data_IF_954533669057
#
_entry.id   IF_954533669057
#
_cell.length_a   1.000
_cell.length_b   1.000
_cell.length_c   1.000
_cell.angle_alpha   90.00
_cell.angle_beta   90.00
_cell.angle_gamma   90.00
#
_symmetry.space_group_name_H-M   'P 1'
#
loop_
_entity.id
_entity.type
_entity.pdbx_description
1 polymer ?
#
# COMPACT_ATOMS: atom_id res chain seq x y z
N UNK A 1 -15.54 -11.19 8.74
CA UNK A 1 -15.11 -10.45 8.31
C UNK A 1 -13.97 -10.98 7.27
N UNK A 2 -13.97 -10.42 6.51
CA UNK A 2 -13.06 -10.74 5.27
C UNK A 2 -11.28 -10.26 5.34
N UNK A 3 -10.31 -11.15 4.96
CA UNK A 3 -9.00 -10.46 4.95
C UNK A 3 -9.06 -10.85 3.13
N UNK A 4 -7.77 -10.46 3.14
CA UNK A 4 -6.73 -10.42 1.54
C UNK A 4 -5.50 -11.58 1.91
N UNK A 5 -5.41 -12.26 3.25
CA UNK A 5 -4.73 -13.20 3.25
C UNK A 5 -5.82 -14.89 2.99
N UNK A 6 -6.96 -14.31 3.66
CA UNK A 6 -7.69 -15.84 2.66
C UNK A 6 -8.23 -15.76 1.71
N UNK A 7 -7.55 -16.29 0.80
CA UNK A 7 -7.23 -16.47 -0.64
C UNK A 7 -8.92 -16.99 -0.90
N UNK A 8 -9.18 -18.25 -0.31
CA UNK A 8 -10.46 -18.34 -0.50
C UNK A 8 -11.65 -17.82 -0.67
N UNK A 9 -11.89 -17.40 0.66
CA UNK A 9 -13.20 -16.24 0.88
C UNK A 9 -12.80 -14.88 0.16
N UNK A 10 -11.38 -14.29 -0.28
CA UNK A 10 -11.89 -13.35 -1.10
C UNK A 10 -11.55 -13.60 -2.17
N UNK A 11 -11.66 -14.66 -2.85
CA UNK A 11 -12.17 -15.01 -4.11
C UNK A 11 -13.61 -14.76 -4.21
N UNK A 12 -14.36 -14.91 -3.50
CA UNK A 12 -15.83 -14.83 -3.54
C UNK A 12 -16.09 -13.35 -3.70
N UNK A 13 -15.37 -12.70 -3.50
CA UNK A 13 -15.48 -10.84 -3.64
C UNK A 13 -15.10 -10.64 -5.48
N UNK A 14 -14.29 -11.38 -5.73
CA UNK A 14 -14.08 -11.30 -7.48
C UNK A 14 -15.20 -11.99 -8.06
N UNK A 15 -15.27 -13.22 -7.82
CA UNK A 15 -16.57 -13.58 -8.25
C UNK A 15 -18.29 -12.61 -8.54
N UNK A 16 -18.26 -11.99 -7.29
CA UNK A 16 -19.85 -12.13 -7.09
C UNK A 16 -19.89 -10.32 -8.04
N UNK A 17 -18.91 -9.42 -7.30
CA UNK A 17 -18.56 -8.40 -8.18
C UNK A 17 -17.96 -7.72 -9.09
N UNK A 18 -17.02 -8.99 -9.66
CA UNK A 18 -16.09 -8.79 -11.07
C UNK A 18 -15.54 -7.14 -11.27
N UNK A 19 -14.95 -6.67 -10.10
CA UNK A 19 -14.41 -5.91 -10.33
C UNK A 19 -13.84 -5.03 -11.70
N UNK A 20 -13.42 -3.73 -12.30
CA UNK A 20 -12.57 -3.64 -13.21
C UNK A 20 -11.40 -2.67 -12.49
N UNK A 21 -11.58 -1.88 -11.42
CA UNK A 21 -10.66 -1.59 -10.70
C UNK A 21 -10.28 -2.15 -9.28
N UNK A 22 -8.55 -2.76 -9.16
CA UNK A 22 -8.68 -2.60 -7.95
C UNK A 22 -7.71 -2.00 -7.36
N UNK A 23 -7.44 -1.26 -6.11
CA UNK A 23 -6.50 -0.24 -5.48
C UNK A 23 -6.67 -0.82 -4.31
N UNK A 24 -5.32 -1.75 -4.32
CA UNK A 24 -4.75 -3.05 -2.95
C UNK A 24 -3.88 -1.50 -1.92
N UNK A 25 -4.71 -1.15 -0.68
CA UNK A 25 -4.22 -0.50 0.19
C UNK A 25 -3.71 -1.43 1.51
N UNK A 26 -4.22 -2.24 1.33
CA UNK A 26 -4.20 -2.85 2.67
C UNK A 26 -2.73 -3.63 3.15
N UNK A 27 -2.28 -3.47 4.39
CA UNK A 27 -0.88 -3.57 4.40
C UNK A 27 -0.63 -3.31 6.04
N UNK A 28 -0.04 -3.70 6.87
CA UNK A 28 1.18 -3.53 8.44
C UNK A 28 1.97 -2.33 7.46
N UNK A 29 1.78 -0.89 8.15
CA UNK A 29 2.96 -0.45 8.22
C UNK A 29 3.58 0.61 9.24
N UNK A 30 3.25 -0.06 10.53
CA UNK A 30 4.39 0.23 11.54
C UNK A 30 5.66 -0.33 11.88
N UNK A 31 6.28 0.25 11.65
CA UNK A 31 7.98 -0.54 11.32
C UNK A 31 8.01 -0.88 12.76
N UNK A 32 7.85 -0.32 14.16
CA UNK A 32 8.02 -1.63 15.22
C UNK A 32 7.53 -2.95 15.27
N UNK A 33 6.17 -2.81 14.84
CA UNK A 33 5.29 -3.85 15.48
C UNK A 33 5.60 -5.06 14.19
N UNK A 34 5.79 -4.68 12.90
CA UNK A 34 7.01 -5.16 11.66
C UNK A 34 7.95 -5.81 11.98
N UNK A 35 8.46 -5.15 13.06
CA UNK A 35 10.14 -5.38 13.33
C UNK A 35 9.99 -6.37 14.50
N UNK A 36 9.00 -6.15 15.85
CA UNK A 36 8.46 -7.68 16.92
C UNK A 36 7.21 -8.95 15.91
N UNK A 37 6.80 -8.40 14.96
CA UNK A 37 5.83 -9.52 14.17
C UNK A 37 6.37 -9.34 12.96
N UNK A 38 7.41 -9.93 12.90
CA UNK A 38 8.07 -10.40 11.17
C UNK A 38 7.05 -11.32 10.20
N UNK A 39 6.18 -12.14 10.90
CA UNK A 39 5.48 -13.35 10.04
C UNK A 39 4.34 -12.87 9.73
N UNK A 40 3.86 -11.96 11.00
CA UNK A 40 2.42 -11.33 10.55
C UNK A 40 2.80 -9.84 9.41
N UNK A 41 4.09 -9.60 9.39
CA UNK A 41 4.28 -8.68 8.73
C UNK A 41 4.40 -9.11 6.66
N UNK A 42 4.90 -10.13 7.06
CA UNK A 42 4.96 -10.79 5.43
C UNK A 42 3.88 -11.81 4.76
N UNK A 43 3.12 -12.54 5.97
CA UNK A 43 1.73 -12.68 5.87
C UNK A 43 1.01 -11.54 4.76
N UNK A 44 0.37 -10.31 5.97
CA UNK A 44 -0.37 -9.35 5.13
C UNK A 44 -0.09 -8.80 4.36
N UNK A 45 1.58 -8.53 4.42
CA UNK A 45 2.11 -7.30 2.70
C UNK A 45 2.35 -8.27 1.98
N UNK A 46 3.28 -9.33 2.02
CA UNK A 46 3.62 -10.22 0.88
C UNK A 46 2.51 -11.06 0.33
N UNK A 47 1.94 -12.26 0.77
CA UNK A 47 0.67 -13.08 0.89
C UNK A 47 -0.33 -12.48 0.07
N UNK A 48 -1.24 -11.58 1.37
CA UNK A 48 -1.86 -10.85 0.97
C UNK A 48 -1.83 -10.04 -0.45
N UNK A 49 -0.90 -9.05 -0.82
CA UNK A 49 -0.66 -8.82 -2.07
C UNK A 49 -0.70 -9.84 -3.19
N UNK A 50 0.14 -10.77 -2.85
CA UNK A 50 0.14 -11.30 -3.77
C UNK A 50 -1.16 -12.30 -4.30
N UNK A 51 -2.13 -12.78 -3.70
CA UNK A 51 -3.24 -13.39 -3.79
C UNK A 51 -4.44 -11.78 -3.98
N UNK A 52 -4.06 -10.87 -4.06
CA UNK A 52 -5.02 -10.00 -4.89
C UNK A 52 -4.14 -9.33 -6.07
N UNK A 53 -3.19 -9.37 -6.17
CA UNK A 53 -2.41 -9.59 -7.89
C UNK A 53 -3.25 -10.53 -8.60
N UNK A 54 -2.85 -11.63 -7.85
CA UNK A 54 -3.49 -13.21 -8.91
C UNK A 54 -4.61 -13.06 -8.79
N UNK A 55 -5.96 -12.78 -8.06
CA UNK A 55 -7.06 -13.01 -8.57
C UNK A 55 -7.01 -11.54 -9.03
N UNK A 56 -6.72 -10.83 -9.33
CA UNK A 56 -6.82 -9.51 -10.52
C UNK A 56 -6.56 -10.08 -11.66
N UNK A 57 -5.64 -10.96 -11.88
CA UNK A 57 -5.06 -11.37 -12.93
C UNK A 57 -6.08 -12.73 -13.45
N UNK A 58 -6.46 -13.60 -12.49
CA UNK A 58 -7.61 -14.63 -13.03
C UNK A 58 -8.95 -14.14 -13.21
N UNK A 59 -9.36 -13.19 -13.19
CA UNK A 59 -10.54 -12.73 -13.31
C UNK A 59 -10.70 -11.44 -14.49
N UNK A 60 -9.29 -11.65 -14.87
CA UNK A 60 -9.53 -9.97 -15.94
C UNK A 60 -9.47 -8.85 -15.22
N UNK A 61 -9.32 -8.48 -14.31
CA UNK A 61 -9.12 -6.96 -13.94
C UNK A 61 -8.62 -6.01 -14.87
N UNK A 62 -9.08 -5.14 -14.92
CA UNK A 62 -8.55 -4.03 -16.36
C UNK A 62 -7.27 -3.69 -15.67
N UNK A 63 -7.40 -3.31 -14.39
CA UNK A 63 -6.34 -2.33 -13.50
C UNK A 63 -6.08 -2.64 -12.29
N UNK A 64 -4.98 -2.83 -11.74
CA UNK A 64 -4.32 -2.82 -10.12
C UNK A 64 -3.50 -2.34 -10.23
N UNK A 65 -3.86 -1.07 -9.10
CA UNK A 65 -2.95 -0.55 -8.42
C UNK A 65 -2.27 -0.96 -6.80
N UNK A 66 -0.92 -1.02 -7.01
CA UNK A 66 -0.80 -1.33 -5.71
C UNK A 66 -0.48 -0.18 -4.69
N UNK A 67 -0.53 -0.07 -3.93
CA UNK A 67 0.05 1.49 -2.80
C UNK A 67 1.60 0.88 -2.27
N UNK A 68 2.56 1.53 -2.39
CA UNK A 68 3.80 1.35 -1.70
C UNK A 68 4.21 2.59 -0.65
N UNK A 69 5.18 2.67 -0.52
CA UNK A 69 6.06 3.34 0.09
C UNK A 69 7.46 3.85 -0.17
N UNK A 70 7.69 4.89 0.10
CA UNK A 70 9.56 6.04 0.19
C UNK A 70 10.17 4.54 0.80
N UNK A 71 9.52 4.25 2.21
CA UNK A 71 10.52 2.82 2.88
C UNK A 71 10.70 1.67 1.84
N UNK A 72 9.99 1.49 0.88
CA UNK A 72 10.61 0.14 0.28
C UNK A 72 11.81 0.78 -0.59
N UNK A 73 12.19 1.65 -0.73
CA UNK A 73 13.37 2.37 -1.33
C UNK A 73 14.52 2.16 -0.27
N UNK A 74 15.68 0.90 -1.02
CA UNK A 74 17.11 0.36 -0.15
C UNK A 74 16.43 0.32 1.48
N UNK A 75 15.15 -0.88 1.70
CA UNK A 75 15.15 -0.81 2.89
C UNK A 75 15.67 -1.03 4.06
N UNK A 76 15.80 -0.22 5.31
CA UNK A 76 16.27 -0.44 6.32
C UNK A 76 15.22 -1.10 7.04
N UNK A 77 14.24 -1.79 7.25
CA UNK A 77 13.17 -1.84 8.13
C UNK A 77 12.21 -3.45 7.14
N UNK A 78 11.86 -4.21 8.10
CA UNK A 78 10.89 -5.57 7.38
C UNK A 78 9.56 -4.84 6.88
N UNK A 79 9.31 -4.00 7.41
CA UNK A 79 8.31 -3.24 6.93
C UNK A 79 8.18 -2.77 5.12
N UNK A 80 9.29 -2.19 5.22
CA UNK A 80 9.84 -2.18 4.00
C UNK A 80 10.37 -2.52 2.76
N UNK A 81 11.02 -3.74 3.99
CA UNK A 81 11.92 -4.79 2.54
C UNK A 81 10.20 -5.58 2.10
N UNK A 82 9.22 -5.94 3.00
CA UNK A 82 7.89 -6.56 2.31
C UNK A 82 7.24 -5.88 1.29
N UNK A 83 7.01 -4.70 1.82
CA UNK A 83 6.49 -3.50 0.73
C UNK A 83 7.46 -3.52 -0.87
N UNK A 84 8.75 -3.93 -0.83
CA UNK A 84 9.98 -3.79 -1.58
C UNK A 84 9.59 -5.18 -2.55
N UNK A 85 9.24 -6.46 -1.82
CA UNK A 85 9.23 -7.88 -2.37
C UNK A 85 7.76 -7.18 -2.83
N UNK A 86 6.87 -6.79 -2.25
CA UNK A 86 5.71 -6.80 -3.04
C UNK A 86 5.54 -5.79 -4.36
N UNK A 87 6.52 -5.31 -4.80
CA UNK A 87 6.71 -4.47 -6.03
C UNK A 87 7.39 -5.40 -6.72
N UNK A 88 8.08 -6.20 -6.23
CA UNK A 88 9.33 -7.02 -7.19
C UNK A 88 7.87 -7.92 -7.80
N UNK A 89 7.30 -8.41 -7.18
CA UNK A 89 5.98 -9.26 -7.01
C UNK A 89 5.09 -8.93 -8.63
N UNK A 90 4.72 -7.90 -8.50
CA UNK A 90 4.16 -7.42 -9.30
C UNK A 90 4.63 -6.85 -10.03
N UNK A 91 5.68 -6.28 -10.28
CA UNK A 91 6.57 -6.27 -11.65
C UNK A 91 7.05 -7.37 -12.94
N UNK A 92 6.91 -8.55 -11.88
CA UNK A 92 7.52 -9.88 -12.46
C UNK A 92 6.29 -10.51 -12.78
N UNK A 93 5.07 -10.87 -12.34
CA UNK A 93 4.11 -11.63 -12.37
C UNK A 93 3.48 -11.39 -13.79
N UNK A 94 3.49 -12.57 -14.36
CA UNK A 94 2.61 -12.95 -15.95
C UNK A 94 1.25 -12.25 -15.96
N UNK A 95 1.57 -10.85 -15.88
CA UNK A 95 -0.07 -9.86 -15.92
C UNK A 95 -1.16 -10.46 -17.01
N UNK A 96 -0.68 -11.03 -18.05
CA UNK A 96 -1.53 -11.07 -19.20
C UNK A 96 -2.02 -10.24 -19.23
N UNK A 97 -4.03 -9.66 -19.36
CA UNK A 97 -4.65 -8.30 -19.36
C UNK A 97 -5.15 -7.75 -18.50
N UNK A 98 -4.20 -8.16 -17.60
CA UNK A 98 -4.25 -6.68 -15.98
C UNK A 98 -3.47 -5.69 -16.25
N UNK A 99 -3.31 -4.63 -16.32
CA UNK A 99 -2.78 -3.63 -16.00
C UNK A 99 -2.22 -3.82 -14.53
N UNK A 100 -0.76 -4.05 -14.29
CA UNK A 100 -0.80 -3.09 -12.90
C UNK A 100 0.72 -2.13 -12.50
N UNK A 101 0.38 -1.60 -11.81
CA UNK A 101 0.97 -0.38 -11.54
C UNK A 101 0.90 -0.34 -9.93
N UNK A 102 2.37 0.53 -9.08
CA UNK A 102 2.62 0.86 -8.08
C UNK A 102 2.22 1.98 -7.82
N UNK A 103 2.40 2.87 -6.92
CA UNK A 103 2.51 4.00 -6.60
C UNK A 103 3.15 4.48 -4.99
N UNK A 104 4.22 4.73 -5.39
CA UNK A 104 4.77 5.42 -3.61
C UNK A 104 4.37 7.12 -3.10
N UNK A 105 3.94 7.10 -1.86
CA UNK A 105 4.41 8.07 -1.45
C UNK A 105 5.68 7.99 -0.06
N UNK A 106 5.22 9.28 -0.13
CA UNK A 106 6.17 9.35 1.80
C UNK A 106 4.92 9.07 2.51
N UNK A 107 5.17 9.77 3.93
CA UNK A 107 4.63 10.06 5.05
C UNK A 107 3.24 11.13 4.68
N UNK A 108 1.86 10.27 4.78
CA UNK A 108 0.33 11.21 5.15
C UNK A 108 0.23 11.80 6.29
N UNK A 109 -0.15 13.23 6.47
CA UNK A 109 -0.37 14.04 7.14
C UNK A 109 -1.40 13.51 8.03
N UNK A 110 -0.96 13.30 9.44
CA UNK A 110 -2.05 13.03 10.20
C UNK A 110 -2.84 11.41 9.83
N UNK A 111 -2.36 10.32 8.80
CA UNK A 111 -2.59 9.35 9.29
C UNK A 111 -2.70 8.50 10.20
N UNK A 112 -3.24 7.72 10.54
CA UNK A 112 -3.77 6.41 11.68
C UNK A 112 -2.26 6.23 12.22
N UNK A 113 -2.12 6.53 13.36
CA UNK A 113 -0.85 6.16 14.36
C UNK A 113 0.56 6.67 14.27
N UNK A 114 0.45 8.16 13.07
CA UNK A 114 1.25 8.74 12.95
C UNK A 114 1.49 10.34 13.94
N UNK A 115 2.87 10.81 14.01
CA UNK A 115 3.59 11.12 15.18
C UNK A 115 2.49 12.17 15.33
N UNK A 116 2.12 12.88 13.99
CA UNK A 116 0.82 14.18 14.72
C UNK A 116 0.10 13.86 15.78
N UNK A 117 -0.76 13.07 15.18
CA UNK A 117 -1.44 12.17 16.39
C UNK A 117 -1.00 12.23 17.53
N UNK A 118 0.12 11.52 18.27
CA UNK A 118 0.92 11.40 19.15
C UNK A 118 1.08 12.65 19.65
N UNK A 119 1.64 13.70 19.35
CA UNK A 119 2.32 14.72 19.53
C UNK A 119 0.73 15.72 20.12
N UNK A 120 0.01 15.28 19.51
CA UNK A 120 -1.51 15.59 20.19
C UNK A 120 -2.13 15.44 21.30
N UNK A 121 -1.83 14.35 21.29
CA UNK A 121 -2.39 13.66 22.27
C UNK A 121 -1.04 13.63 23.84
N UNK A 122 -0.08 13.92 22.82
CA UNK A 122 0.88 13.97 24.60
C UNK A 122 0.95 15.90 24.93
N UNK A 123 0.40 16.23 24.53
CA UNK A 123 0.21 17.98 24.47
C UNK A 123 -1.09 18.26 25.33
N UNK A 124 -2.54 17.41 24.77
CA UNK A 124 -3.45 17.13 25.76
C UNK A 124 -2.98 16.61 26.99
N UNK A 125 -2.13 15.95 27.25
CA UNK A 125 -1.80 15.19 28.54
C UNK A 125 -0.47 15.94 29.15
N UNK A 126 -0.27 17.41 28.84
CA UNK A 126 0.99 17.95 29.25
C UNK A 126 2.26 17.07 29.61
N UNK A 127 2.51 15.78 28.51
CA UNK A 127 3.36 15.16 29.07
C UNK A 127 4.67 15.62 27.45
N UNK A 128 5.78 15.12 27.82
CA UNK A 128 6.81 15.26 26.81
C UNK A 128 6.66 14.94 25.50
N UNK A 129 7.35 15.78 24.94
CA UNK A 129 7.04 15.01 22.83
C UNK A 129 8.66 14.20 22.94
N UNK A 130 7.92 13.10 22.00
CA UNK A 130 9.13 11.51 22.18
C UNK A 130 9.47 12.45 20.88
N UNK A 131 10.89 12.84 20.80
CA UNK A 131 11.45 12.68 19.37
C UNK A 131 12.53 11.93 19.43
N UNK A 132 12.52 11.13 18.55
CA UNK A 132 13.43 9.91 18.07
C UNK A 132 14.95 10.36 17.27
N UNK A 133 14.92 11.32 17.18
CA UNK A 133 16.79 12.06 16.65
C UNK A 133 16.69 13.16 16.17
N UNK A 134 17.44 14.73 17.15
CA UNK A 134 17.22 15.87 16.45
C UNK A 134 16.92 16.30 14.67
N UNK A 135 17.75 15.29 14.34
CA UNK A 135 17.95 15.93 12.71
C UNK A 135 16.95 14.77 11.74
N UNK A 136 15.93 14.02 12.13
CA UNK A 136 15.32 13.48 11.56
C UNK A 136 14.30 13.96 10.80
N UNK A 137 14.45 14.25 9.42
CA UNK A 137 13.90 13.98 8.34
C UNK A 137 12.79 13.37 7.73
N UNK A 138 11.02 14.20 7.30
CA UNK A 138 10.60 13.21 6.87
C UNK A 138 9.85 14.24 5.49
N UNK A 139 9.57 13.62 4.40
CA UNK A 139 8.26 14.43 3.38
C UNK A 139 6.85 13.75 3.58
N UNK A 140 6.50 14.95 3.49
CA UNK A 140 4.78 14.83 3.79
C UNK A 140 4.47 15.43 2.48
N UNK A 141 2.87 14.39 2.42
CA UNK A 141 1.30 15.30 1.97
C UNK A 141 0.66 14.87 2.45
N UNK A 142 -0.81 15.47 2.15
CA UNK A 142 -2.02 15.73 2.35
C UNK A 142 -2.27 14.40 1.88
N UNK A 143 -3.60 14.10 2.82
CA UNK A 143 -4.43 12.74 1.99
C UNK A 143 -5.39 12.84 0.99
N UNK A 144 -5.69 14.16 1.18
CA UNK A 144 -6.75 14.45 -0.67
C UNK A 144 -5.79 14.04 -2.30
N UNK A 145 -4.35 14.77 -1.87
CA UNK A 145 -3.37 14.88 -2.34
C UNK A 145 -2.72 13.46 -2.90
N UNK A 146 -2.61 12.54 -1.92
CA UNK A 146 -2.27 11.30 -2.04
C UNK A 146 -3.38 10.78 -2.52
N UNK A 147 -4.52 10.91 -2.17
CA UNK A 147 -5.82 9.86 -3.04
C UNK A 147 -5.76 10.37 -4.65
N UNK A 148 -5.74 11.62 -4.71
CA UNK A 148 -5.65 12.25 -6.25
C UNK A 148 -4.99 11.71 -6.99
N UNK A 149 -3.68 11.38 -6.84
CA UNK A 149 -2.07 10.84 -7.43
C UNK A 149 -2.65 9.00 -7.32
N UNK A 150 -3.41 8.38 -6.85
CA UNK A 150 -3.87 7.34 -7.05
C UNK A 150 -5.12 6.90 -7.96
N UNK A 151 -5.82 8.26 -7.84
CA UNK A 151 -6.87 7.80 -8.55
C UNK A 151 -6.58 8.72 -10.51
N UNK A 152 -5.61 9.49 -10.44
CA UNK A 152 -4.83 9.79 -11.29
C UNK A 152 -4.25 8.86 -12.70
N UNK A 153 -3.82 8.13 -11.50
CA UNK A 153 -2.86 6.96 -12.35
C UNK A 153 -3.93 5.44 -12.62
N UNK A 154 -5.25 5.73 -11.71
CA UNK A 154 -6.37 4.63 -11.91
C UNK A 154 -6.98 4.96 -13.61
N UNK A 155 -6.90 6.82 -13.78
CA UNK A 155 -7.74 7.13 -15.11
C UNK A 155 -6.66 6.92 -16.14
N UNK A 156 -5.51 6.75 -16.38
CA UNK A 156 -4.93 6.56 -17.45
C UNK A 156 -4.87 5.06 -18.35
N UNK A 157 -5.68 4.46 -17.66
CA UNK A 157 -6.29 3.59 -19.19
C UNK A 157 -6.98 3.88 -20.35
N UNK A 158 -7.60 5.24 -20.17
CA UNK A 158 -8.65 6.06 -20.83
C UNK A 158 -7.79 7.10 -21.89
N UNK A 159 -6.45 7.11 -22.08
CA UNK A 159 -5.86 8.38 -22.45
C UNK A 159 -6.04 7.50 -24.24
N UNK A 160 -6.88 8.42 -25.01
CA UNK A 160 -6.80 7.74 -26.36
C UNK A 160 -5.50 7.85 -26.90
N UNK A 161 -5.22 6.48 -27.66
CA UNK A 161 -3.90 6.84 -28.66
C UNK A 161 -3.65 8.17 -29.35
N UNK A 162 -2.48 9.01 -28.81
CA UNK A 162 -2.09 10.01 -29.83
C UNK A 162 -2.00 9.77 -31.04
N UNK A 163 -3.01 10.60 -31.61
CA UNK A 163 -2.66 10.64 -33.22
C UNK A 163 -1.05 11.15 -33.30
N UNK A 164 -0.51 10.34 -34.00
CA UNK A 164 0.86 10.96 -35.07
C UNK A 164 0.69 10.21 -35.89
#
# INVERSE_FOLDING_TARGET
>A
MQSVVDKKLFEKVFQNYKPQIVIHAAAYKHVPLCEENIEGAVLNNIIGTKNCIDLSIKYNVCKFVLISTDKAVRPTNIMGATKRVSELYAQNVDSKNTLITGVRFGNVLGSSGSVIPKFKKLIEQDLPLTITHPDITRYFMLIPEACQLVLQDCLRIFKPPSHN
#
